data_IF_367797392950
#
_entry.id   IF_367797392950
#
_cell.length_a   1.000
_cell.length_b   1.000
_cell.length_c   1.000
_cell.angle_alpha   90.00
_cell.angle_beta   90.00
_cell.angle_gamma   90.00
#
_symmetry.space_group_name_H-M   'P 1'
#
loop_
_entity.id
_entity.type
_entity.pdbx_description
1 polymer ?
#
# COMPACT_ATOMS: atom_id res chain seq x y z
N UNK A 1 20.16 1.44 -16.47
CA UNK A 1 19.17 2.41 -16.55
C UNK A 1 19.21 3.91 -16.41
N UNK A 2 18.22 4.62 -16.74
CA UNK A 2 18.94 6.03 -16.65
C UNK A 2 17.39 6.74 -15.41
N UNK A 3 17.91 7.43 -14.22
CA UNK A 3 17.32 8.10 -13.34
C UNK A 3 17.52 9.46 -13.62
N UNK A 4 16.05 10.17 -13.85
CA UNK A 4 16.00 11.99 -13.55
C UNK A 4 15.96 11.82 -12.17
N UNK A 5 16.22 12.90 -11.94
CA UNK A 5 16.19 13.53 -10.22
C UNK A 5 15.33 14.65 -10.94
N UNK A 6 14.30 14.43 -9.94
CA UNK A 6 13.14 15.93 -10.07
C UNK A 6 13.49 16.64 -8.98
N UNK A 7 12.93 16.45 -7.77
CA UNK A 7 13.25 17.31 -6.53
C UNK A 7 13.44 16.72 -4.87
N UNK A 8 13.10 17.26 -4.30
CA UNK A 8 13.15 16.87 -3.31
C UNK A 8 11.75 17.17 -2.19
N UNK A 9 11.19 16.01 -1.76
CA UNK A 9 9.45 16.13 -1.53
C UNK A 9 9.02 15.14 -0.04
N UNK A 10 9.04 16.23 0.64
CA UNK A 10 8.84 15.75 2.06
C UNK A 10 10.18 14.94 2.78
N UNK A 11 11.18 15.02 2.62
CA UNK A 11 12.77 14.65 3.29
C UNK A 11 13.20 13.36 1.51
N UNK A 12 12.18 13.45 1.12
CA UNK A 12 12.79 11.60 0.02
C UNK A 12 13.52 12.74 -1.47
N UNK A 13 14.38 12.51 -1.93
CA UNK A 13 14.86 12.10 -2.76
C UNK A 13 14.17 11.54 -4.28
N UNK A 14 12.76 12.53 -5.05
CA UNK A 14 12.50 11.95 -5.78
C UNK A 14 13.40 11.35 -7.17
N UNK A 15 12.96 10.65 -7.91
CA UNK A 15 14.12 9.69 -9.28
C UNK A 15 12.53 9.75 -9.91
N UNK A 16 12.80 9.76 -10.71
CA UNK A 16 11.77 9.01 -12.04
C UNK A 16 12.38 8.44 -13.49
N UNK A 17 12.09 6.88 -13.75
CA UNK A 17 12.14 6.43 -14.68
C UNK A 17 11.15 6.29 -15.91
N UNK A 18 11.58 6.26 -17.31
CA UNK A 18 10.85 6.05 -18.09
C UNK A 18 10.31 4.11 -18.03
N UNK A 19 10.48 3.76 -17.96
CA UNK A 19 10.92 2.23 -17.99
C UNK A 19 11.81 1.50 -16.63
N UNK A 20 11.18 0.43 -15.82
CA UNK A 20 11.99 -0.02 -15.18
C UNK A 20 11.65 -1.77 -15.36
N UNK A 21 12.20 -2.76 -14.90
CA UNK A 21 11.35 -4.18 -14.61
C UNK A 21 10.75 -3.86 -13.45
N UNK A 22 10.89 -3.74 -12.48
CA UNK A 22 10.28 -3.49 -11.07
C UNK A 22 10.95 -2.05 -10.55
N UNK A 23 10.09 -0.98 -9.97
CA UNK A 23 10.43 -0.31 -9.26
C UNK A 23 11.28 -0.66 -7.86
N UNK A 24 10.60 -1.57 -7.06
CA UNK A 24 11.93 -1.86 -5.84
C UNK A 24 12.85 -2.86 -6.09
N UNK A 25 13.09 -2.98 -7.23
CA UNK A 25 14.53 -3.49 -7.85
C UNK A 25 15.56 -2.33 -8.18
N UNK A 26 14.69 -1.70 -9.03
CA UNK A 26 15.87 -0.40 -9.46
C UNK A 26 15.65 0.68 -8.21
N UNK A 27 14.73 1.19 -7.32
CA UNK A 27 15.21 1.87 -6.68
C UNK A 27 16.44 1.30 -5.38
N UNK A 28 17.05 0.10 -5.81
CA UNK A 28 18.45 0.29 -5.17
C UNK A 28 19.25 0.26 -5.38
N UNK A 29 19.55 0.56 -6.89
CA UNK A 29 20.46 1.43 -7.45
C UNK A 29 20.79 2.99 -7.04
N UNK A 30 19.56 3.81 -6.42
CA UNK A 30 19.63 4.87 -6.12
C UNK A 30 20.21 5.50 -4.18
N UNK A 31 20.06 4.16 -4.14
CA UNK A 31 19.94 4.26 -2.28
C UNK A 31 21.69 4.63 -1.62
N UNK A 32 21.39 5.63 -1.46
CA UNK A 32 22.78 6.28 -0.64
C UNK A 32 22.62 6.24 0.85
N UNK A 33 23.61 6.50 1.36
CA UNK A 33 23.93 5.99 3.17
C UNK A 33 23.05 7.64 3.58
N UNK A 34 21.89 7.30 4.38
CA UNK A 34 21.40 8.24 5.09
C UNK A 34 20.36 9.13 3.94
N UNK A 35 19.90 8.51 3.19
CA UNK A 35 19.37 9.59 1.85
C UNK A 35 18.00 8.64 1.95
N UNK A 36 16.81 9.08 2.20
CA UNK A 36 15.74 8.99 1.97
C UNK A 36 15.26 8.84 0.37
N UNK A 37 14.82 7.57 -0.41
CA UNK A 37 14.62 7.96 -1.81
C UNK A 37 13.34 7.34 -2.36
N UNK A 38 12.24 8.02 -3.08
CA UNK A 38 11.24 7.57 -3.49
C UNK A 38 11.99 7.34 -5.37
N UNK A 39 11.80 6.51 -6.16
CA UNK A 39 11.41 6.34 -7.52
C UNK A 39 10.35 5.80 -8.01
N UNK A 40 10.15 6.62 -8.74
CA UNK A 40 8.66 6.33 -9.86
C UNK A 40 9.20 6.08 -11.20
N UNK A 41 8.16 5.66 -11.95
CA UNK A 41 8.52 5.03 -12.90
C UNK A 41 7.29 5.04 -13.96
N UNK A 42 7.51 5.39 -15.39
CA UNK A 42 6.06 5.45 -16.33
C UNK A 42 5.34 3.61 -16.61
N UNK A 43 6.29 3.27 -16.63
CA UNK A 43 5.76 1.64 -16.80
C UNK A 43 7.03 0.64 -16.06
N UNK A 44 6.31 -0.61 -15.64
CA UNK A 44 6.99 -1.83 -15.37
C UNK A 44 6.79 -2.84 -16.44
N UNK A 45 7.93 -3.62 -16.48
CA UNK A 45 7.68 -4.24 -17.88
C UNK A 45 7.64 -5.74 -16.21
N UNK A 46 8.32 -6.01 -15.43
CA UNK A 46 7.83 -6.93 -14.70
C UNK A 46 7.44 -6.46 -13.22
N UNK A 47 6.35 -5.70 -12.85
CA UNK A 47 5.55 -5.54 -11.93
C UNK A 47 5.61 -6.31 -10.94
N UNK A 48 5.91 -6.60 -9.51
CA UNK A 48 5.06 -7.36 -8.92
C UNK A 48 4.28 -7.23 -7.36
N UNK A 49 3.20 -8.07 -7.44
CA UNK A 49 2.91 -8.34 -6.15
C UNK A 49 3.34 -9.48 -5.36
N UNK A 50 2.19 -9.76 -3.97
CA UNK A 50 2.46 -10.44 -3.43
C UNK A 50 2.57 -12.36 -3.77
N UNK A 51 3.23 -12.35 -2.83
CA UNK A 51 3.08 -14.36 -3.38
C UNK A 51 3.34 -14.58 -5.27
N UNK A 52 4.02 -13.86 -5.50
CA UNK A 52 4.53 -14.18 -7.04
C UNK A 52 3.36 -13.66 -8.36
N UNK A 53 2.45 -13.10 -7.58
CA UNK A 53 1.39 -12.03 -8.77
C UNK A 53 2.53 -11.32 -9.23
N UNK A 54 1.50 -10.91 -10.45
CA UNK A 54 1.75 -9.82 -11.39
C UNK A 54 1.44 -8.52 -10.75
N UNK A 55 1.70 -7.59 -11.13
CA UNK A 55 1.26 -6.03 -10.63
C UNK A 55 1.67 -5.74 -12.62
N UNK A 56 -0.11 -5.61 -13.39
CA UNK A 56 0.23 -5.05 -14.38
C UNK A 56 0.17 -3.57 -14.62
N UNK A 57 1.73 -3.15 -15.78
CA UNK A 57 1.50 -1.51 -15.84
C UNK A 57 0.32 -1.55 -17.25
N UNK A 58 -0.01 -0.11 -16.77
CA UNK A 58 -0.86 0.85 -17.48
C UNK A 58 -0.26 2.00 -17.44
N UNK A 59 -0.08 2.72 -18.64
CA UNK A 59 1.00 3.78 -19.20
C UNK A 59 -0.46 4.68 -18.32
N UNK A 60 0.44 6.06 -17.66
CA UNK A 60 -0.41 7.04 -16.92
C UNK A 60 -1.09 6.73 -15.24
N UNK A 61 -0.71 5.49 -14.92
CA UNK A 61 -0.90 4.74 -13.12
C UNK A 61 0.24 5.77 -13.16
N UNK A 62 0.17 5.16 -11.93
CA UNK A 62 1.62 5.50 -10.66
C UNK A 62 1.98 4.06 -10.22
N UNK A 63 3.43 4.04 -10.49
CA UNK A 63 4.24 2.97 -9.96
C UNK A 63 5.51 3.87 -8.94
N UNK A 64 5.44 3.44 -8.13
CA UNK A 64 6.39 4.43 -7.37
C UNK A 64 7.11 3.11 -5.63
N UNK A 65 8.17 2.94 -5.86
CA UNK A 65 8.76 2.60 -4.47
C UNK A 65 9.84 3.53 -3.63
N UNK A 66 9.67 3.46 -2.21
CA UNK A 66 10.15 4.11 -0.77
C UNK A 66 11.16 3.49 -0.55
N UNK A 67 12.46 3.75 -0.41
CA UNK A 67 13.33 3.45 0.69
C UNK A 67 12.88 4.02 2.23
N UNK A 68 12.82 2.59 2.96
CA UNK A 68 12.42 3.52 4.72
C UNK A 68 13.18 1.92 5.29
N UNK A 69 13.57 3.09 6.39
CA UNK A 69 13.61 2.09 7.42
C UNK A 69 12.78 1.78 8.40
N UNK A 70 12.90 0.08 8.74
CA UNK A 70 11.65 -0.05 9.70
C UNK A 70 12.27 -0.96 10.02
N UNK A 71 11.84 -1.19 11.34
CA UNK A 71 12.16 -2.32 12.88
C UNK A 71 11.64 -3.31 12.03
N UNK A 72 11.80 -4.67 11.83
CA UNK A 72 11.24 -6.24 11.51
C UNK A 72 10.09 -6.09 12.54
N UNK A 73 10.04 -5.89 13.69
CA UNK A 73 8.86 -5.58 14.36
C UNK A 73 8.01 -4.67 14.70
N UNK A 74 7.86 -3.82 13.32
CA UNK A 74 7.20 -2.99 13.27
C UNK A 74 6.78 -3.05 11.98
N UNK A 75 6.76 -3.99 10.87
CA UNK A 75 6.42 -3.86 9.59
C UNK A 75 4.90 -4.16 9.48
N UNK A 76 4.51 -4.44 10.00
CA UNK A 76 2.82 -4.80 10.30
C UNK A 76 2.01 -3.34 10.42
N UNK A 77 2.84 -2.61 11.54
CA UNK A 77 2.24 -1.61 11.64
C UNK A 77 2.58 -0.13 10.36
N UNK A 78 4.05 -0.47 9.87
CA UNK A 78 3.87 0.69 8.76
C UNK A 78 3.11 -0.30 7.44
N UNK A 79 2.95 -1.23 7.49
CA UNK A 79 2.10 -1.85 6.06
C UNK A 79 0.94 -0.97 6.22
N UNK A 80 0.23 -0.67 7.69
CA UNK A 80 -1.20 0.07 8.23
C UNK A 80 -0.65 1.57 7.96
N UNK A 81 -0.03 2.49 8.31
CA UNK A 81 0.73 3.87 8.14
C UNK A 81 0.54 3.74 6.21
N UNK A 82 1.16 2.88 5.70
CA UNK A 82 1.24 3.60 4.21
C UNK A 82 -0.08 2.99 3.58
N UNK A 83 -1.05 1.81 3.80
CA UNK A 83 -1.95 2.05 3.05
C UNK A 83 -3.22 2.89 3.78
N UNK A 84 -2.73 3.97 5.11
CA UNK A 84 -4.19 4.68 5.48
C UNK A 84 -3.18 5.95 4.78
N UNK A 85 -2.02 6.21 4.25
CA UNK A 85 -1.63 7.30 3.47
C UNK A 85 -1.72 7.23 2.70
N UNK A 86 -2.40 6.04 1.62
CA UNK A 86 -3.09 6.15 0.13
C UNK A 86 -4.12 6.22 0.47
N UNK A 87 -4.75 5.94 1.49
CA UNK A 87 -6.43 6.08 1.78
C UNK A 87 -7.00 7.95 2.00
N UNK A 88 -5.82 8.26 2.63
CA UNK A 88 -6.01 9.76 3.13
C UNK A 88 -5.59 10.65 1.90
N UNK A 89 -4.90 10.44 1.17
CA UNK A 89 -4.16 11.26 -0.04
C UNK A 89 -5.32 11.30 -1.53
N UNK A 90 -6.27 10.01 -1.30
CA UNK A 90 -7.21 9.47 -2.24
C UNK A 90 -8.59 10.81 -1.31
N UNK A 91 -8.86 10.68 -0.29
CA UNK A 91 -9.64 11.73 0.15
C UNK A 91 -9.33 13.32 0.14
N UNK A 92 -8.09 13.49 -0.09
CA UNK A 92 -8.04 14.68 -0.10
C UNK A 92 -7.99 15.58 -1.81
N UNK A 93 -7.70 14.13 -2.53
CA UNK A 93 -8.32 14.51 -4.15
C UNK A 93 -9.70 14.38 -3.99
N UNK A 94 -10.49 13.87 -3.47
CA UNK A 94 -11.92 13.71 -2.56
C UNK A 94 -13.04 13.01 -1.84
N UNK A 95 -13.40 14.29 -1.14
CA UNK A 95 -13.56 13.79 0.14
C UNK A 95 -15.01 12.62 0.64
N UNK A 96 -15.67 12.88 -0.63
CA UNK A 96 -16.70 11.89 -1.01
C UNK A 96 -16.36 10.39 -1.58
N UNK A 97 -15.16 10.35 -1.61
CA UNK A 97 -14.62 8.79 -2.11
C UNK A 97 -14.89 8.33 -0.88
N UNK A 98 -16.06 6.73 -1.50
CA UNK A 98 -16.34 5.85 -0.68
C UNK A 98 -14.81 4.99 -0.69
N UNK A 99 -13.38 4.89 0.09
CA UNK A 99 -12.52 4.30 0.20
C UNK A 99 -12.10 3.64 1.27
N UNK A 100 -11.72 2.26 1.23
CA UNK A 100 -11.85 1.51 2.63
C UNK A 100 -9.95 0.83 2.33
N UNK A 101 -9.25 0.24 3.54
CA UNK A 101 -8.42 -0.33 4.02
C UNK A 101 -8.71 -1.66 3.96
N UNK A 102 -8.29 -2.68 2.94
CA UNK A 102 -8.46 -4.16 2.59
C UNK A 102 -7.35 -4.86 3.48
N UNK A 103 -6.75 -5.11 4.63
CA UNK A 103 -5.79 -6.12 5.33
C UNK A 103 -5.28 -7.24 4.08
N UNK A 104 -4.09 -7.52 4.01
CA UNK A 104 -3.35 -6.25 4.77
C UNK A 104 -3.02 -5.20 3.97
N UNK A 105 -2.63 -5.25 2.45
CA UNK A 105 -2.21 -4.11 1.98
C UNK A 105 -2.72 -3.97 0.56
N UNK A 106 -4.07 -3.77 0.96
CA UNK A 106 -4.62 -3.09 -0.45
C UNK A 106 -5.86 -2.24 0.09
N UNK A 107 -5.91 -1.39 -1.32
CA UNK A 107 -6.82 0.32 -0.82
C UNK A 107 -7.95 -0.36 -2.07
N UNK A 108 -9.32 -0.10 -1.34
CA UNK A 108 -9.99 -0.03 -1.86
C UNK A 108 -10.99 0.86 -2.30
N UNK A 109 -11.33 1.33 -4.11
CA UNK A 109 -12.16 2.33 -3.73
C UNK A 109 -13.39 1.86 -4.47
N UNK A 110 -14.65 2.52 -4.07
CA UNK A 110 -15.95 1.54 -4.50
C UNK A 110 -15.81 0.47 -4.54
N UNK A 111 -15.56 -0.75 -3.50
CA UNK A 111 -15.40 -2.00 -3.39
C UNK A 111 -14.64 -3.00 -4.44
N UNK A 112 -13.76 -1.66 -5.02
CA UNK A 112 -12.86 -2.31 -5.75
C UNK A 112 -11.38 -1.97 -5.70
N UNK A 113 -10.65 -2.98 -6.10
CA UNK A 113 -9.25 -2.57 -6.12
C UNK A 113 -8.18 -1.40 -6.78
N UNK A 114 -8.21 -0.69 -5.83
CA UNK A 114 -7.29 1.02 -6.43
C UNK A 114 -5.94 0.43 -6.66
N UNK A 115 -5.41 0.22 -5.19
CA UNK A 115 -3.95 0.42 -5.03
C UNK A 115 -3.73 -1.62 -4.37
N UNK A 116 -2.15 -1.54 -4.60
CA UNK A 116 -1.29 -2.65 -4.05
C UNK A 116 0.02 -2.19 -3.53
N UNK A 117 0.21 -2.84 -2.23
CA UNK A 117 0.96 -2.48 -1.13
C UNK A 117 1.99 -3.48 -1.69
N UNK A 118 3.38 -3.54 -1.92
CA UNK A 118 4.83 -4.54 -1.58
C UNK A 118 6.11 -4.01 -0.58
N UNK A 119 6.43 -4.61 0.55
CA UNK A 119 7.27 -4.27 1.21
C UNK A 119 8.26 -5.92 0.67
N UNK A 120 9.67 -5.26 0.33
CA UNK A 120 10.81 -6.35 -0.18
C UNK A 120 11.65 -5.44 0.96
N UNK A 121 12.75 -6.33 1.71
CA UNK A 121 14.17 -6.45 2.68
C UNK A 121 14.84 -5.94 1.23
N UNK A 122 15.61 -5.05 1.75
CA UNK A 122 16.84 -4.64 0.82
C UNK A 122 17.98 -5.52 1.44
N UNK A 123 18.29 -4.74 2.66
CA UNK A 123 19.27 -5.11 3.60
C UNK A 123 18.85 -4.29 4.96
N UNK A 124 19.49 -5.14 6.12
CA UNK A 124 18.87 -4.90 7.54
C UNK A 124 17.90 -4.60 7.81
N UNK A 125 17.11 -3.19 8.57
CA UNK A 125 16.00 -2.72 8.35
C UNK A 125 15.55 -1.96 7.23
N UNK A 126 16.07 -2.15 5.78
CA UNK A 126 15.97 -1.06 5.37
C UNK A 126 15.30 -1.91 4.05
N UNK A 127 14.04 -1.59 3.69
CA UNK A 127 13.06 -1.80 2.85
C UNK A 127 12.53 -0.99 1.80
N UNK A 128 12.41 -1.63 0.48
CA UNK A 128 11.44 -0.95 -0.92
C UNK A 128 10.28 -1.33 -0.58
N UNK A 129 9.48 -0.10 -0.49
CA UNK A 129 7.94 -0.19 0.13
C UNK A 129 7.40 0.50 -1.61
N UNK A 130 7.22 -0.88 -2.15
CA UNK A 130 6.11 -0.50 -3.82
C UNK A 130 5.14 -0.56 -3.60
N UNK A 131 4.67 0.16 -4.10
CA UNK A 131 3.15 1.31 -4.08
C UNK A 131 2.66 1.30 -5.86
N UNK A 132 1.67 0.65 -5.78
CA UNK A 132 1.02 0.93 -7.31
C UNK A 132 -0.23 1.46 -7.23
N UNK A 133 -0.71 2.47 -8.27
CA UNK A 133 -2.17 3.10 -7.53
C UNK A 133 -2.32 3.39 -9.46
N UNK A 134 -3.98 2.77 -9.33
CA UNK A 134 -4.57 2.33 -10.76
C UNK A 134 -5.19 4.35 -10.43
N UNK A 135 -4.46 5.08 -11.40
CA UNK A 135 -4.65 6.49 -11.81
C UNK A 135 -5.53 6.78 -12.87
N UNK A 136 -5.23 6.26 -14.12
CA UNK A 136 -6.05 6.63 -14.89
C UNK A 136 -6.79 5.10 -15.74
N UNK A 137 -6.32 4.08 -15.16
CA UNK A 137 -7.16 2.84 -15.78
C UNK A 137 -7.03 1.66 -14.76
N UNK A 138 -7.88 0.84 -14.87
CA UNK A 138 -7.54 -0.52 -14.36
C UNK A 138 -7.35 -1.69 -14.98
N UNK A 139 -6.69 -2.79 -14.71
CA UNK A 139 -6.61 -3.93 -15.36
C UNK A 139 -8.21 -4.98 -15.32
N UNK A 140 -8.56 -5.59 -16.46
CA UNK A 140 -9.65 -6.63 -16.54
C UNK A 140 -8.58 -7.58 -15.86
N UNK A 141 -9.24 -8.49 -14.94
CA UNK A 141 -8.52 -9.42 -14.92
C UNK A 141 -9.58 -10.57 -14.03
N UNK A 142 -9.88 -11.68 -15.30
CA UNK A 142 -11.15 -12.32 -15.08
C UNK A 142 -10.90 -13.55 -13.88
N UNK A 143 -10.12 -13.90 -13.50
CA UNK A 143 -9.82 -14.81 -12.17
C UNK A 143 -9.58 -13.96 -10.91
N UNK A 144 -9.93 -12.91 -10.80
CA UNK A 144 -9.69 -12.30 -9.43
C UNK A 144 -10.91 -12.09 -8.97
N UNK A 145 -11.06 -12.19 -7.27
CA UNK A 145 -12.03 -12.55 -6.59
C UNK A 145 -12.23 -11.08 -6.15
N UNK A 146 -12.18 -10.05 -6.81
CA UNK A 146 -12.45 -8.67 -6.64
C UNK A 146 -11.97 -7.78 -8.24
N UNK A 147 -12.95 -6.97 -8.29
CA UNK A 147 -12.91 -6.05 -9.84
C UNK A 147 -11.16 -4.89 -9.24
N UNK A 148 -10.33 -4.66 -10.45
CA UNK A 148 -9.83 -3.40 -10.11
C UNK A 148 -10.98 -1.89 -10.53
N UNK A 149 -10.16 -1.22 -10.16
CA UNK A 149 -10.74 0.53 -10.70
C UNK A 149 -9.14 1.43 -10.11
N UNK A 150 -9.75 2.46 -10.66
CA UNK A 150 -9.30 3.58 -11.28
C UNK A 150 -9.45 5.22 -10.70
N UNK A 151 -9.01 6.03 -9.85
CA UNK A 151 -9.56 7.06 -9.73
C UNK A 151 -10.24 7.75 -11.17
N UNK A 152 -9.77 7.38 -12.30
CA UNK A 152 -10.35 8.21 -13.50
C UNK A 152 -12.02 7.62 -13.29
N UNK A 153 -11.71 6.32 -13.32
CA UNK A 153 -13.06 5.33 -13.59
C UNK A 153 -14.02 5.57 -12.21
N UNK A 154 -13.45 6.03 -11.37
CA UNK A 154 -14.53 6.82 -10.35
C UNK A 154 -14.74 7.89 -10.02
N UNK A 155 -14.49 8.97 -11.00
CA UNK A 155 -14.70 10.50 -11.13
C UNK A 155 -13.51 11.44 -10.90
N UNK A 156 -12.88 10.90 -10.04
CA UNK A 156 -11.91 11.53 -9.07
C UNK A 156 -10.37 11.87 -10.82
N UNK A 157 -10.29 13.10 -11.06
CA UNK A 157 -9.43 13.18 -11.56
C UNK A 157 -8.23 14.07 -11.16
N UNK A 158 -6.90 13.36 -11.34
CA UNK A 158 -5.70 13.93 -10.67
C UNK A 158 -4.63 13.24 -11.35
N UNK A 159 -3.85 14.38 -11.51
CA UNK A 159 -1.65 13.89 -12.20
C UNK A 159 -1.46 12.95 -11.07
N UNK A 160 -0.51 12.06 -11.85
CA UNK A 160 0.11 11.20 -11.22
C UNK A 160 1.40 11.55 -10.26
N UNK A 161 1.65 12.79 -10.90
CA UNK A 161 3.06 13.72 -9.89
C UNK A 161 2.43 14.28 -8.51
N UNK A 162 1.46 14.81 -8.75
CA UNK A 162 0.29 15.57 -7.54
C UNK A 162 0.62 14.80 -6.46
N UNK A 163 -0.44 13.59 -7.31
CA UNK A 163 -0.81 12.49 -6.10
C UNK A 163 0.56 12.09 -5.58
N UNK A 164 1.89 11.79 -5.92
CA UNK A 164 2.88 11.18 -5.13
C UNK A 164 3.29 12.51 -4.42
N UNK A 165 2.86 13.43 -4.79
CA UNK A 165 3.62 15.04 -4.21
C UNK A 165 2.37 14.68 -2.77
N UNK A 166 1.51 14.75 -2.88
CA UNK A 166 0.41 14.53 -2.03
C UNK A 166 0.68 13.64 -0.89
N UNK A 167 1.13 12.79 -1.73
CA UNK A 167 0.94 11.16 -0.48
C UNK A 167 2.68 11.03 0.40
N UNK A 168 3.25 11.74 -0.45
CA UNK A 168 5.07 11.81 0.22
C UNK A 168 4.50 12.83 1.57
N UNK A 169 4.00 13.37 1.39
CA UNK A 169 3.57 14.89 2.52
C UNK A 169 2.66 13.46 3.31
N UNK A 170 1.40 13.65 2.60
CA UNK A 170 0.22 12.53 3.76
C UNK A 170 0.98 11.11 4.77
N UNK A 171 2.27 10.79 3.95
CA UNK A 171 2.75 9.54 4.62
C UNK A 171 3.73 10.59 6.22
N UNK A 172 4.45 11.16 5.18
CA UNK A 172 5.46 12.11 6.76
C UNK A 172 4.82 12.52 7.88
N UNK A 173 3.47 13.02 7.30
CA UNK A 173 2.71 13.56 9.10
C UNK A 173 2.11 12.57 9.50
N UNK A 174 1.83 11.24 8.84
CA UNK A 174 1.33 10.09 9.71
C UNK A 174 2.40 9.40 10.31
N UNK A 175 3.68 9.48 9.72
CA UNK A 175 4.93 8.69 10.04
C UNK A 175 5.23 9.62 11.85
N UNK A 176 5.18 11.15 11.29
CA UNK A 176 5.66 11.95 12.84
C UNK A 176 4.36 11.67 13.67
N UNK A 177 2.98 11.32 13.54
CA UNK A 177 2.21 10.83 14.02
C UNK A 177 2.03 9.99 14.76
N UNK A 178 2.73 8.50 14.51
CA UNK A 178 2.78 7.45 14.87
C UNK A 178 3.98 7.68 15.90
N UNK A 179 4.82 8.08 15.35
CA UNK A 179 6.33 8.65 16.09
C UNK A 179 6.39 9.13 17.59
N UNK A 180 5.18 10.61 17.25
CA UNK A 180 4.73 11.17 18.41
C UNK A 180 3.43 10.48 19.84
N UNK A 181 2.62 9.51 19.00
CA UNK A 181 1.17 9.23 19.41
C UNK A 181 1.58 7.64 19.54
N UNK A 182 2.07 7.48 19.34
CA UNK A 182 2.08 5.56 18.92
C UNK A 182 1.19 4.94 18.03
N UNK A 183 1.41 3.75 17.96
CA UNK A 183 0.22 3.07 17.08
C UNK A 183 -0.63 2.81 17.15
N UNK A 184 -1.71 3.39 18.40
CA UNK A 184 -3.03 3.06 18.61
C UNK A 184 -4.07 4.08 17.61
N UNK A 185 -3.24 5.41 17.93
CA UNK A 185 -4.37 6.44 16.82
C UNK A 185 -4.28 6.16 15.70
N UNK A 186 -2.98 5.43 14.78
CA UNK A 186 -3.12 4.82 13.33
C UNK A 186 -3.61 3.59 13.08
N UNK A 187 -3.92 2.96 14.55
CA UNK A 187 -4.94 1.87 14.27
C UNK A 187 -6.49 2.04 14.23
N UNK A 188 -6.95 3.27 15.17
CA UNK A 188 -8.28 3.81 15.42
C UNK A 188 -8.53 4.26 13.75
N UNK A 189 -7.85 5.09 13.35
CA UNK A 189 -7.86 5.63 12.25
C UNK A 189 -7.99 4.79 11.16
N UNK A 190 -7.39 3.39 10.94
CA UNK A 190 -7.17 2.50 10.18
C UNK A 190 -8.87 1.54 10.02
N UNK A 191 -9.00 1.42 11.43
CA UNK A 191 -10.38 0.73 11.52
C UNK A 191 -11.32 1.52 11.09
N UNK A 192 -11.73 2.82 10.93
CA UNK A 192 -12.22 3.39 10.70
C UNK A 192 -12.65 3.51 9.16
N UNK A 193 -11.72 2.95 8.72
CA UNK A 193 -11.44 2.85 7.24
C UNK A 193 -11.34 1.43 6.69
N UNK A 194 -11.50 0.65 7.77
CA UNK A 194 -11.45 -1.13 7.05
C UNK A 194 -12.71 -1.53 6.50
N UNK A 195 -11.94 -2.53 5.58
CA UNK A 195 -12.88 -3.31 4.45
C UNK A 195 -13.16 -4.13 5.49
N UNK A 196 -14.88 -4.95 5.14
CA UNK A 196 -15.07 -6.07 6.31
C UNK A 196 -14.97 -5.96 7.65
N UNK A 197 -14.67 -4.50 8.22
CA UNK A 197 -14.57 -4.73 9.64
C UNK A 197 -16.00 -5.26 10.38
N UNK A 198 -15.89 -6.18 11.41
CA UNK A 198 -17.09 -6.53 12.06
C UNK A 198 -17.83 -7.80 10.96
N UNK A 199 -17.59 -7.93 9.68
CA UNK A 199 -18.21 -9.14 8.94
C UNK A 199 -17.21 -10.22 9.09
N UNK A 200 -18.25 -11.16 8.78
CA UNK A 200 -17.40 -12.90 8.21
C UNK A 200 -16.69 -12.43 7.37
N UNK A 201 -15.29 -13.13 7.03
CA UNK A 201 -14.49 -12.88 6.23
C UNK A 201 -13.52 -14.52 6.39
N UNK A 202 -13.03 -14.66 4.97
CA UNK A 202 -12.27 -16.07 5.07
C UNK A 202 -10.48 -15.37 4.89
N UNK A 203 -9.53 -16.21 5.86
CA UNK A 203 -8.60 -15.86 5.32
C UNK A 203 -7.55 -16.95 4.76
N UNK A 204 -7.06 -16.67 3.62
CA UNK A 204 -6.27 -18.07 2.86
C UNK A 204 -4.66 -17.45 3.52
N UNK A 205 -4.21 -18.45 3.88
CA UNK A 205 -2.78 -18.65 4.17
C UNK A 205 -2.26 -20.06 3.33
N UNK A 206 -1.11 -20.25 2.70
CA UNK A 206 -0.47 -21.19 2.01
C UNK A 206 -0.93 -22.46 1.76
N UNK A 207 -1.45 -22.98 2.90
CA UNK A 207 -1.97 -24.20 3.11
C UNK A 207 -3.68 -24.43 4.09
N UNK A 208 -3.79 -23.15 4.74
CA UNK A 208 -5.11 -23.30 5.32
C UNK A 208 -5.77 -21.98 5.08
N UNK A 209 -7.47 -22.40 5.29
CA UNK A 209 -8.18 -21.46 4.99
C UNK A 209 -8.91 -21.19 6.57
N UNK A 210 -8.81 -19.96 7.11
CA UNK A 210 -9.42 -19.63 8.52
C UNK A 210 -10.60 -18.64 7.82
N UNK A 211 -12.23 -19.31 8.84
CA UNK A 211 -13.10 -18.21 8.30
C UNK A 211 -13.69 -17.43 9.62
N UNK A 212 -14.39 -16.47 9.90
CA UNK A 212 -14.27 -15.91 11.07
C UNK A 212 -15.06 -14.39 11.35
N UNK A 213 -14.99 -13.99 12.40
CA UNK A 213 -15.47 -12.43 12.10
C UNK A 213 -14.13 -11.54 12.03
N UNK A 214 -13.92 -10.47 11.20
CA UNK A 214 -12.71 -9.61 11.64
C UNK A 214 -13.43 -8.59 12.85
N UNK A 215 -12.34 -8.75 14.13
CA UNK A 215 -12.58 -8.50 15.33
C UNK A 215 -11.94 -6.66 14.91
N UNK A 216 -10.70 -6.93 15.16
CA UNK A 216 -10.06 -5.55 14.80
C UNK A 216 -8.89 -5.95 14.69
N UNK A 217 -7.53 -5.03 14.26
CA UNK A 217 -6.20 -5.44 14.74
C UNK A 217 -5.52 -5.32 16.27
N UNK A 218 -4.48 -6.07 16.11
CA UNK A 218 -3.50 -5.64 17.41
C UNK A 218 -2.84 -5.06 17.91
N UNK A 219 -2.13 -4.17 18.82
CA UNK A 219 -1.29 -3.52 18.98
C UNK A 219 -0.02 -3.36 18.05
N UNK A 220 -0.14 -4.78 17.07
CA UNK A 220 1.30 -4.76 16.03
C UNK A 220 0.09 -4.83 14.42
N UNK A 221 -0.60 -4.21 14.55
CA UNK A 221 -1.01 -4.22 13.03
C UNK A 221 -1.74 -5.34 12.96
N UNK A 222 -1.80 -6.46 13.15
CA UNK A 222 -2.16 -7.91 12.91
C UNK A 222 -3.54 -8.26 13.10
N UNK A 223 -4.26 -9.04 12.43
CA UNK A 223 -5.96 -8.91 12.36
C UNK A 223 -6.25 -10.16 13.38
N UNK A 224 -6.94 -9.87 14.13
CA UNK A 224 -8.00 -10.51 15.25
C UNK A 224 -9.26 -10.79 14.24
N UNK A 225 -8.86 -12.31 14.34
CA UNK A 225 -10.64 -13.07 13.62
C UNK A 225 -10.95 -13.67 15.23
N UNK A 226 -12.06 -13.49 15.12
CA UNK A 226 -13.42 -14.28 16.12
C UNK A 226 -14.10 -15.19 15.38
N UNK A 227 -13.16 -16.74 15.83
CA UNK A 227 -13.74 -18.09 14.96
C UNK A 227 -14.70 -18.67 16.34
N UNK A 228 -14.92 -20.23 15.70
CA UNK A 228 -15.56 -20.57 17.13
C UNK A 228 -14.86 -21.50 18.15
N UNK A 229 -13.27 -21.16 17.49
CA UNK A 229 -12.19 -21.65 18.84
C UNK A 229 -11.82 -20.43 19.89
N UNK A 230 -12.35 -19.13 19.47
CA UNK A 230 -12.33 -18.19 20.13
C UNK A 230 -11.52 -17.48 19.57
N UNK A 231 -10.83 -16.13 20.00
CA UNK A 231 -9.93 -14.85 19.15
C UNK A 231 -8.89 -15.97 18.95
N UNK A 232 -8.39 -15.46 17.20
CA UNK A 232 -7.13 -15.53 16.64
C UNK A 232 -6.33 -14.73 16.28
N UNK A 233 -5.05 -14.84 16.51
CA UNK A 233 -4.05 -13.57 15.40
C UNK A 233 -3.65 -13.88 14.39
N UNK A 234 -3.70 -13.62 13.42
CA UNK A 234 -3.18 -13.63 12.34
C UNK A 234 -2.13 -12.76 11.73
N UNK A 235 -1.09 -13.40 11.38
CA UNK A 235 0.02 -12.75 11.18
C UNK A 235 0.26 -12.25 9.52
N UNK A 236 -0.34 -12.81 8.98
CA UNK A 236 -0.24 -13.35 7.70
C UNK A 236 -1.25 -13.78 6.52
N UNK A 237 -1.59 -13.60 5.34
CA UNK A 237 -2.74 -14.22 4.51
C UNK A 237 -3.44 -12.96 3.66
N UNK A 238 -4.21 -13.72 2.77
CA UNK A 238 -5.17 -12.80 2.21
C UNK A 238 -6.74 -12.93 2.06
N UNK A 239 -6.87 -11.46 3.04
CA UNK A 239 -8.97 -11.86 3.18
C UNK A 239 -9.67 -11.67 2.21
N UNK A 240 -10.70 -12.33 2.16
CA UNK A 240 -11.53 -12.87 1.25
C UNK A 240 -12.99 -12.76 1.93
N UNK A 241 -14.18 -12.39 1.06
CA UNK A 241 -15.42 -12.27 1.14
C UNK A 241 -16.24 -13.36 0.69
#
# INVERSE_FOLDING_TARGET
MSFSYKEKVSGFAWYEAAEVISTNDAVKELIKENEKVVLSAIEQTGGRGRRGRKWLSIKGNLYFTLSLEIKPQELSRYICIIGLSVAKTVKKCSETADIKIKWPNDVFLNNKKLTGILLENIKDNLYAVGIGVNIVGSPKIEDMPYQATSLKEAGISVERTTFLKEYLQTLSDIIEEYQKKGFDIIREKWLALAYNLGKEVTIHNESRQKKGIFLTLDENGYLILKTDKGKERIIAGDLFV
#
